data_IF_637268583363
#
_entry.id   IF_637268583363
#
_cell.length_a   1.000
_cell.length_b   1.000
_cell.length_c   1.000
_cell.angle_alpha   90.00
_cell.angle_beta   90.00
_cell.angle_gamma   90.00
#
_symmetry.space_group_name_H-M   'P 1'
#
loop_
_entity.id
_entity.type
_entity.pdbx_description
1 polymer ?
#
# COMPACT_ATOMS: atom_id res chain seq x y z
N UNK A 1 -15.07 -2.95 29.53
CA UNK A 1 -15.13 -2.93 27.93
C UNK A 1 -14.52 -3.15 27.06
N UNK A 2 -12.72 -2.52 27.37
CA UNK A 2 -11.73 -2.61 26.47
C UNK A 2 -11.07 -3.84 26.57
N UNK A 3 -10.89 -4.18 27.93
CA UNK A 3 -10.38 -6.34 28.00
C UNK A 3 -11.37 -6.91 27.17
N UNK A 4 -12.73 -6.72 27.18
CA UNK A 4 -13.35 -8.40 27.12
C UNK A 4 -13.42 -8.40 25.69
N UNK A 5 -13.52 -7.18 24.68
CA UNK A 5 -13.35 -6.75 23.24
C UNK A 5 -12.21 -6.67 22.46
N UNK A 6 -10.94 -7.06 23.35
CA UNK A 6 -10.07 -6.65 22.67
C UNK A 6 -9.49 -7.22 21.48
N UNK A 7 -10.15 -8.33 21.06
CA UNK A 7 -9.54 -8.52 19.18
C UNK A 7 -10.82 -7.71 18.53
N UNK A 8 -11.67 -7.17 18.71
CA UNK A 8 -12.98 -5.96 18.33
C UNK A 8 -11.74 -4.53 17.98
N UNK A 9 -10.95 -4.56 18.37
CA UNK A 9 -9.95 -3.00 18.25
C UNK A 9 -9.02 -3.06 17.18
N UNK A 10 -8.58 -2.42 16.81
CA UNK A 10 -7.40 -2.07 15.85
C UNK A 10 -6.00 -1.90 16.80
N UNK A 11 -5.88 -2.75 17.89
CA UNK A 11 -5.01 -2.47 19.17
C UNK A 11 -3.50 -3.22 19.23
N UNK A 12 -2.20 -3.12 18.46
CA UNK A 12 -1.33 -4.10 18.50
C UNK A 12 -0.68 -4.37 17.22
N UNK A 13 -0.54 -5.40 16.96
CA UNK A 13 0.27 -6.20 15.71
C UNK A 13 -0.38 -7.22 15.14
N UNK A 14 -1.86 -7.68 15.31
CA UNK A 14 -2.89 -8.17 14.67
C UNK A 14 -2.89 -7.87 13.20
N UNK A 15 -2.89 -8.55 12.45
CA UNK A 15 -2.87 -8.35 11.03
C UNK A 15 -4.66 -8.06 10.44
N UNK A 16 -4.40 -6.58 9.91
CA UNK A 16 -5.81 -5.99 9.49
C UNK A 16 -5.96 -6.52 8.14
N UNK A 17 -7.79 -7.06 8.21
CA UNK A 17 -8.58 -7.19 7.46
C UNK A 17 -8.22 -9.02 6.53
N UNK A 18 -7.34 -9.76 7.33
CA UNK A 18 -7.02 -10.80 6.79
C UNK A 18 -7.82 -11.79 7.20
N UNK A 19 -9.64 -11.49 7.16
CA UNK A 19 -10.54 -12.60 6.71
C UNK A 19 -10.82 -12.93 5.75
N UNK A 20 -10.24 -14.22 5.91
CA UNK A 20 -10.62 -15.27 5.06
C UNK A 20 -11.62 -15.46 4.23
N UNK A 21 -12.07 -15.38 3.00
CA UNK A 21 -13.02 -15.85 1.84
C UNK A 21 -13.62 -14.27 1.69
N UNK A 22 -13.00 -13.08 1.56
CA UNK A 22 -13.55 -11.71 1.41
C UNK A 22 -12.63 -11.28 0.21
N UNK A 23 -11.48 -12.21 -0.81
CA UNK A 23 -10.81 -12.04 -1.52
C UNK A 23 -11.39 -11.47 -3.01
N UNK A 24 -11.71 -10.33 -3.71
CA UNK A 24 -12.17 -9.60 -4.65
C UNK A 24 -11.51 -9.96 -5.98
N UNK A 25 -12.39 -10.02 -6.74
CA UNK A 25 -11.71 -10.06 -8.28
C UNK A 25 -12.15 -9.19 -8.64
N UNK A 26 -11.28 -8.33 -9.53
CA UNK A 26 -11.10 -6.78 -10.58
C UNK A 26 -11.01 -7.72 -11.94
N UNK A 27 -12.49 -6.84 -12.76
CA UNK A 27 -11.85 -7.11 -14.10
C UNK A 27 -11.60 -5.83 -14.76
N UNK A 28 -10.58 -5.61 -15.74
CA UNK A 28 -10.59 -4.33 -16.31
C UNK A 28 -11.20 -4.42 -17.38
N UNK A 29 -12.19 -3.08 -17.94
CA UNK A 29 -12.83 -2.97 -19.15
C UNK A 29 -12.60 -2.66 -20.48
N UNK A 30 -10.62 -2.52 -20.10
CA UNK A 30 -10.24 -1.78 -21.03
C UNK A 30 -9.16 -2.72 -21.70
N UNK A 31 -8.23 -2.75 -23.09
CA UNK A 31 -7.05 -3.27 -23.64
C UNK A 31 -5.85 -2.32 -22.94
N UNK A 32 -5.03 -3.43 -22.63
CA UNK A 32 -2.65 -2.91 -22.48
C UNK A 32 -3.12 -1.77 -23.82
N UNK A 33 -2.03 -1.16 -23.56
CA UNK A 33 -1.61 -0.51 -22.15
C UNK A 33 -2.24 -0.40 -20.80
N UNK A 34 -1.71 -0.60 -19.66
CA UNK A 34 -2.35 0.09 -18.56
C UNK A 34 -1.02 0.46 -17.46
N UNK A 35 -1.54 1.47 -16.64
CA UNK A 35 -2.23 2.92 -17.22
C UNK A 35 -1.70 3.19 -18.91
N UNK A 36 -2.76 4.32 -19.53
CA UNK A 36 -1.54 4.76 -19.95
C UNK A 36 -0.75 4.96 -20.19
N UNK A 37 0.39 5.17 -20.58
CA UNK A 37 1.79 5.78 -20.49
C UNK A 37 1.93 7.21 -19.93
N UNK A 38 2.49 6.96 -18.71
CA UNK A 38 2.50 8.63 -17.96
C UNK A 38 3.85 9.00 -18.91
N UNK A 39 3.78 10.34 -19.67
CA UNK A 39 5.00 10.57 -19.92
C UNK A 39 5.82 11.30 -19.48
N UNK A 40 5.37 11.79 -17.99
CA UNK A 40 6.38 12.07 -16.86
C UNK A 40 7.07 11.29 -16.02
N UNK A 41 8.09 11.80 -15.87
CA UNK A 41 8.97 10.79 -14.85
C UNK A 41 8.32 11.10 -13.57
N UNK A 42 8.89 10.13 -13.28
CA UNK A 42 8.62 10.08 -11.72
C UNK A 42 8.90 11.25 -10.74
N UNK A 43 7.89 11.23 -9.88
CA UNK A 43 7.92 12.90 -8.85
C UNK A 43 9.70 12.49 -8.51
N UNK A 44 10.76 13.49 -8.81
CA UNK A 44 11.62 13.88 -7.90
C UNK A 44 10.71 13.68 -6.53
N UNK A 45 11.60 12.92 -5.95
CA UNK A 45 11.38 12.80 -4.25
C UNK A 45 12.78 13.18 -3.57
N UNK A 46 12.56 13.88 -2.68
CA UNK A 46 13.78 14.48 -1.52
C UNK A 46 14.43 13.23 -0.69
N UNK A 47 15.41 13.08 -0.50
CA UNK A 47 15.52 12.15 0.26
C UNK A 47 15.06 11.93 1.85
N UNK A 48 14.39 13.36 2.44
CA UNK A 48 13.23 12.94 3.67
C UNK A 48 11.93 12.64 2.93
N UNK A 49 11.63 12.84 1.90
CA UNK A 49 10.32 11.97 1.65
C UNK A 49 10.49 10.77 1.44
N UNK A 50 11.79 10.44 0.73
CA UNK A 50 11.96 8.47 0.52
C UNK A 50 11.88 8.04 1.86
N UNK A 51 12.55 8.49 2.74
CA UNK A 51 12.52 7.97 4.49
C UNK A 51 11.29 7.80 4.94
N UNK A 52 10.20 8.76 4.74
CA UNK A 52 8.56 8.80 5.08
C UNK A 52 8.17 7.80 4.25
N UNK A 53 7.90 7.47 3.16
CA UNK A 53 7.89 6.47 1.87
C UNK A 53 7.94 4.88 2.47
N UNK A 54 9.53 4.75 3.09
CA UNK A 54 10.37 3.84 3.33
C UNK A 54 9.75 3.23 4.92
N UNK A 55 9.42 4.19 5.58
CA UNK A 55 8.25 3.84 7.05
C UNK A 55 7.07 2.95 6.98
N UNK A 56 6.29 4.11 6.27
CA UNK A 56 4.69 3.24 5.72
C UNK A 56 4.66 2.60 4.89
N UNK A 57 5.75 2.25 4.40
CA UNK A 57 6.09 0.61 2.88
C UNK A 57 6.52 -0.41 4.37
N UNK A 58 7.11 -0.31 5.24
CA UNK A 58 7.81 -1.45 6.44
C UNK A 58 6.74 -1.55 7.24
N UNK A 59 5.70 -0.42 7.68
CA UNK A 59 4.81 -0.77 7.95
C UNK A 59 3.67 -1.86 7.67
N UNK A 60 3.48 -1.21 6.70
CA UNK A 60 2.14 -2.25 5.61
C UNK A 60 2.79 -3.70 5.34
N UNK A 61 4.30 -3.49 4.69
CA UNK A 61 4.95 -5.07 4.87
C UNK A 61 4.81 -6.22 6.48
N UNK A 62 5.10 -4.74 7.58
CA UNK A 62 4.84 -5.57 8.95
C UNK A 62 3.39 -6.14 9.20
N UNK A 63 2.27 -5.34 8.43
CA UNK A 63 0.78 -5.45 8.86
C UNK A 63 0.38 -7.34 7.85
N UNK A 64 1.22 -7.29 6.91
CA UNK A 64 0.58 -8.11 5.68
C UNK A 64 -0.08 -7.88 5.09
N UNK A 65 -0.47 -6.57 4.77
CA UNK A 65 -1.31 -5.66 3.58
C UNK A 65 -0.78 -5.59 2.40
N UNK A 66 0.50 -5.05 2.33
CA UNK A 66 1.58 -5.38 1.12
C UNK A 66 2.37 -6.57 0.74
N UNK A 67 2.96 -6.95 -0.14
CA UNK A 67 3.91 -7.65 -0.59
C UNK A 67 5.04 -7.59 -1.60
N UNK A 68 6.41 -8.05 -1.17
CA UNK A 68 7.27 -8.04 -2.45
C UNK A 68 6.48 -8.63 -3.50
N UNK A 69 6.89 -8.54 -4.55
CA UNK A 69 6.30 -9.07 -5.93
C UNK A 69 7.78 -10.29 -6.14
N UNK A 70 7.59 -11.27 -6.64
CA UNK A 70 8.39 -12.53 -6.73
C UNK A 70 8.87 -12.41 -8.16
N UNK A 71 10.25 -12.77 -7.90
CA UNK A 71 11.40 -12.33 -9.50
C UNK A 71 11.05 -13.01 -10.47
N UNK A 72 9.49 -13.79 -10.37
CA UNK A 72 9.20 -14.26 -11.82
C UNK A 72 7.96 -13.66 -11.80
N UNK A 73 7.60 -13.19 -11.32
CA UNK A 73 5.91 -12.44 -11.15
C UNK A 73 5.94 -10.98 -11.72
N UNK A 74 5.07 -11.31 -13.13
CA UNK A 74 4.56 -9.91 -14.26
C UNK A 74 3.72 -9.00 -13.22
N UNK A 75 4.17 -7.82 -13.32
CA UNK A 75 3.40 -6.63 -12.79
C UNK A 75 3.18 -6.26 -14.31
N UNK A 76 1.87 -5.97 -14.16
CA UNK A 76 1.20 -5.49 -15.57
C UNK A 76 0.83 -4.37 -15.46
N UNK A 77 0.92 -3.77 -14.14
CA UNK A 77 0.24 -2.45 -14.02
C UNK A 77 1.48 -1.86 -13.21
N UNK A 78 2.03 -0.47 -13.07
CA UNK A 78 2.48 0.58 -12.41
C UNK A 78 1.94 1.18 -12.12
N UNK A 79 1.68 2.34 -10.91
CA UNK A 79 1.19 3.38 -10.69
C UNK A 79 2.54 4.51 -10.08
N UNK A 80 2.81 5.85 -9.74
CA UNK A 80 3.18 6.28 -9.07
C UNK A 80 2.75 6.22 -7.74
N UNK A 81 3.21 6.52 -6.85
CA UNK A 81 3.39 6.57 -5.55
C UNK A 81 3.54 8.00 -4.80
N UNK A 82 2.78 8.48 -4.19
CA UNK A 82 2.64 9.88 -3.58
C UNK A 82 2.61 9.70 -2.23
N UNK A 83 3.13 10.69 -1.92
CA UNK A 83 3.46 10.86 -0.25
C UNK A 83 2.70 12.66 0.00
N UNK A 84 1.48 12.63 1.11
CA UNK A 84 1.44 14.13 1.15
C UNK A 84 1.43 14.43 2.81
N UNK A 85 1.28 15.42 3.29
CA UNK A 85 1.71 15.82 4.76
C UNK A 85 0.35 16.48 5.25
N UNK A 86 0.01 16.41 6.43
CA UNK A 86 -0.93 16.58 7.26
C UNK A 86 -0.97 16.95 8.67
N UNK A 87 -0.75 17.83 9.47
CA UNK A 87 -0.71 18.06 10.67
C UNK A 87 0.81 17.79 10.98
N UNK A 88 1.93 18.02 10.19
CA UNK A 88 2.98 17.92 10.52
C UNK A 88 3.03 16.23 10.56
N UNK A 89 2.39 15.18 10.00
CA UNK A 89 2.90 14.20 9.81
C UNK A 89 2.04 13.80 7.95
N UNK A 90 3.29 12.77 7.87
CA UNK A 90 3.61 12.41 6.16
C UNK A 90 2.10 10.97 6.16
N UNK A 91 1.34 11.10 5.28
CA UNK A 91 0.53 10.14 4.66
C UNK A 91 0.89 9.68 3.32
N UNK A 92 0.69 7.99 3.18
CA UNK A 92 0.81 7.76 1.82
C UNK A 92 -0.73 6.93 1.58
#
# INVERSE_FOLDING_TARGET
MLRKNRPAFAIGKEPLGKIKGNDVELYLDLERPYPPVLRRPPYPESLEIRKEIEKHINELLEMDVIRNIGHNEIVEITTPVLITWHDGKSRL
#
